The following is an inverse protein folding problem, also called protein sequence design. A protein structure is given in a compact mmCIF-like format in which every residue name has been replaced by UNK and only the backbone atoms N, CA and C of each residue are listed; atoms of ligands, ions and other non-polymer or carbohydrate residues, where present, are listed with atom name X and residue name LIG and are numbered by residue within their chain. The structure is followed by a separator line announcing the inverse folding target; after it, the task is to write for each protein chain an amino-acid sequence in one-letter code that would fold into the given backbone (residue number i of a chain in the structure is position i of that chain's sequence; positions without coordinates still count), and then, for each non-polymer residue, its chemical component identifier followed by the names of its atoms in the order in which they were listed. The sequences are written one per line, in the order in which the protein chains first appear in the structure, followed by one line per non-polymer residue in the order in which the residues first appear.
data_IF_350059115811
#
_entry.id   IF_350059115811
#
_cell.length_a   1.000
_cell.length_b   1.000
_cell.length_c   1.000
_cell.angle_alpha   90.00
_cell.angle_beta   90.00
_cell.angle_gamma   90.00
#
_symmetry.space_group_name_H-M   'P 1'
#
loop_
_entity.id
_entity.type
_entity.pdbx_description
1 polymer ?
#
# COMPACT_ATOMS: atom_id res chain seq x y z
N UNK A 1 15.50 -4.24 -26.07
CA UNK A 1 14.79 -5.06 -25.57
C UNK A 1 14.94 -4.33 -23.81
N UNK A 2 13.29 -4.48 -23.36
CA UNK A 2 13.19 -3.88 -22.11
C UNK A 2 13.63 -5.53 -21.13
N UNK A 3 13.79 -4.79 -20.19
CA UNK A 3 14.30 -5.73 -19.12
C UNK A 3 13.23 -6.54 -18.81
N UNK A 4 12.13 -5.98 -18.42
CA UNK A 4 11.08 -7.12 -18.21
C UNK A 4 11.15 -8.35 -19.24
N UNK A 5 10.76 -7.92 -20.37
CA UNK A 5 10.89 -8.87 -22.03
C UNK A 5 12.05 -9.88 -21.68
N UNK A 6 13.48 -9.55 -21.45
CA UNK A 6 14.34 -10.14 -21.05
C UNK A 6 14.15 -11.29 -19.93
N UNK A 7 13.67 -10.70 -18.80
CA UNK A 7 13.49 -11.52 -17.83
C UNK A 7 12.19 -12.24 -17.89
N UNK A 8 11.18 -12.38 -18.69
CA UNK A 8 10.16 -13.48 -19.05
C UNK A 8 10.75 -14.28 -19.66
N UNK A 9 11.66 -13.74 -20.53
CA UNK A 9 12.49 -14.73 -22.02
C UNK A 9 13.00 -15.98 -21.05
N UNK A 10 14.09 -15.27 -20.08
CA UNK A 10 14.68 -16.49 -19.17
C UNK A 10 13.69 -17.19 -18.60
N UNK A 11 12.70 -16.67 -17.48
CA UNK A 11 11.74 -17.60 -17.22
C UNK A 11 11.32 -18.46 -17.86
N UNK A 12 10.94 -18.61 -19.34
CA UNK A 12 10.27 -19.20 -20.04
C UNK A 12 11.29 -20.66 -20.35
N UNK A 13 12.19 -20.41 -20.27
CA UNK A 13 13.50 -21.02 -20.72
C UNK A 13 13.63 -21.94 -19.05
N UNK A 14 13.43 -21.28 -17.94
CA UNK A 14 13.56 -21.81 -16.70
C UNK A 14 13.26 -23.01 -16.54
N UNK A 15 11.37 -22.70 -17.37
CA UNK A 15 10.33 -23.91 -16.96
C UNK A 15 10.53 -24.82 -17.94
N UNK A 16 11.25 -24.69 -19.64
CA UNK A 16 11.55 -25.82 -19.90
C UNK A 16 10.52 -25.60 -21.75
N UNK A 17 10.03 -24.30 -21.46
CA UNK A 17 9.38 -23.82 -22.52
C UNK A 17 9.97 -23.00 -23.56
N UNK A 18 9.80 -22.99 -24.67
CA UNK A 18 10.04 -22.03 -25.76
C UNK A 18 9.18 -20.96 -25.86
N UNK A 19 10.27 -20.03 -25.49
CA UNK A 19 9.58 -18.22 -25.56
C UNK A 19 9.19 -17.86 -26.80
N UNK A 20 9.21 -18.58 -28.04
CA UNK A 20 8.84 -17.97 -28.96
C UNK A 20 7.43 -18.69 -29.83
N UNK A 21 7.43 -19.72 -29.05
CA UNK A 21 6.37 -21.18 -29.35
C UNK A 21 5.31 -21.39 -28.38
N UNK A 22 5.49 -21.21 -27.12
CA UNK A 22 5.01 -21.82 -26.38
C UNK A 22 4.93 -22.92 -26.01
N UNK A 23 5.60 -23.93 -26.87
CA UNK A 23 5.52 -25.28 -26.34
C UNK A 23 6.81 -25.75 -25.51
N UNK A 24 6.33 -26.95 -25.00
CA UNK A 24 7.74 -27.12 -23.83
C UNK A 24 8.83 -28.14 -24.60
N UNK A 25 10.03 -27.61 -24.34
CA UNK A 25 11.35 -28.42 -25.08
C UNK A 25 11.07 -30.28 -24.60
N UNK A 26 12.19 -30.53 -25.75
CA UNK A 26 12.28 -31.98 -25.97
C UNK A 26 13.53 -31.86 -24.39
N UNK A 27 13.22 -33.45 -24.54
CA UNK A 27 14.13 -33.95 -22.70
C UNK A 27 15.83 -33.66 -22.82
N UNK A 28 16.13 -33.96 -24.43
CA UNK A 28 17.52 -33.80 -24.90
C UNK A 28 17.70 -31.68 -25.26
N UNK A 29 16.74 -31.20 -24.88
CA UNK A 29 17.14 -30.42 -25.31
C UNK A 29 18.14 -29.33 -24.73
N UNK A 30 19.40 -28.59 -24.94
CA UNK A 30 20.16 -27.76 -24.46
C UNK A 30 19.88 -27.14 -23.51
N UNK A 31 18.54 -26.48 -23.14
CA UNK A 31 18.01 -26.30 -22.35
C UNK A 31 17.46 -26.60 -20.91
N UNK A 32 17.08 -27.90 -21.60
CA UNK A 32 16.39 -28.70 -20.03
C UNK A 32 17.78 -29.54 -19.16
N UNK A 33 18.87 -28.99 -19.57
CA UNK A 33 20.07 -29.74 -19.14
C UNK A 33 19.73 -28.85 -17.42
N UNK A 34 20.50 -29.92 -16.47
CA UNK A 34 20.36 -29.28 -15.53
C UNK A 34 21.45 -28.22 -14.42
N UNK A 35 22.46 -27.85 -15.47
CA UNK A 35 23.22 -26.59 -15.01
C UNK A 35 22.45 -25.66 -15.61
N UNK A 36 22.04 -25.67 -16.95
CA UNK A 36 21.05 -24.09 -17.39
C UNK A 36 19.98 -24.23 -16.51
N UNK A 37 18.87 -24.90 -16.43
CA UNK A 37 18.35 -24.77 -15.48
C UNK A 37 18.56 -23.79 -14.26
N UNK A 38 19.23 -24.42 -13.38
CA UNK A 38 20.31 -23.67 -12.53
C UNK A 38 20.47 -22.72 -12.70
N UNK A 39 21.79 -22.04 -13.72
CA UNK A 39 21.97 -20.96 -13.88
C UNK A 39 20.85 -19.93 -14.15
N UNK A 40 20.01 -20.36 -14.91
CA UNK A 40 18.43 -19.23 -15.14
C UNK A 40 17.68 -18.94 -14.11
N UNK A 41 17.27 -20.02 -12.91
CA UNK A 41 16.79 -19.73 -12.24
C UNK A 41 17.65 -18.84 -11.09
N UNK A 42 19.23 -19.02 -11.11
CA UNK A 42 19.77 -18.79 -10.05
C UNK A 42 20.24 -16.65 -10.87
N UNK A 43 19.97 -16.55 -12.24
CA UNK A 43 19.54 -15.10 -12.93
C UNK A 43 18.65 -14.54 -12.32
N UNK A 44 17.01 -15.35 -12.07
CA UNK A 44 15.56 -14.85 -11.70
C UNK A 44 15.80 -14.61 -10.26
N UNK A 45 16.38 -15.37 -9.49
CA UNK A 45 16.29 -15.26 -7.68
C UNK A 45 17.49 -13.50 -7.39
N UNK A 46 18.43 -13.48 -8.29
CA UNK A 46 18.84 -12.56 -8.10
C UNK A 46 18.48 -11.06 -9.50
N UNK A 47 17.16 -11.15 -9.28
CA UNK A 47 16.88 -10.19 -10.46
C UNK A 47 16.42 -8.53 -9.34
N UNK A 48 17.04 -7.45 -10.01
CA UNK A 48 16.85 -6.60 -9.09
C UNK A 48 15.46 -6.14 -8.91
N UNK A 49 15.43 -5.79 -7.80
CA UNK A 49 14.09 -4.98 -7.39
C UNK A 49 13.56 -4.01 -7.85
N UNK A 50 12.40 -3.98 -8.25
CA UNK A 50 12.59 -2.09 -8.80
C UNK A 50 12.12 -1.28 -7.78
N UNK A 51 12.71 -0.68 -7.46
CA UNK A 51 12.88 0.34 -6.55
C UNK A 51 11.32 1.29 -6.76
N UNK A 52 10.22 0.94 -5.95
CA UNK A 52 9.03 1.47 -5.53
C UNK A 52 9.60 3.25 -5.35
N UNK A 53 9.53 4.13 -6.48
CA UNK A 53 8.94 5.55 -6.23
C UNK A 53 8.16 5.99 -5.15
N UNK A 54 8.59 6.43 -4.07
CA UNK A 54 8.06 7.19 -3.12
C UNK A 54 7.18 8.10 -3.87
N UNK A 55 5.65 8.03 -4.04
CA UNK A 55 4.72 9.49 -3.88
C UNK A 55 5.45 10.23 -3.20
N UNK A 56 5.49 11.66 -3.60
CA UNK A 56 5.63 12.76 -3.07
C UNK A 56 3.73 12.95 -2.05
N UNK A 57 4.14 13.84 -1.09
CA UNK A 57 2.96 13.89 0.06
C UNK A 57 1.67 14.87 -1.03
N UNK A 58 1.79 15.40 -2.08
CA UNK A 58 0.84 15.98 -3.10
C UNK A 58 0.43 15.02 -3.47
N UNK A 59 1.13 14.07 -4.44
CA UNK A 59 0.71 13.03 -5.42
C UNK A 59 -0.11 12.19 -4.37
N UNK A 60 0.25 11.62 -3.07
CA UNK A 60 -1.12 10.94 -2.64
C UNK A 60 -1.97 11.80 -1.74
N UNK A 61 -2.21 12.71 -2.14
CA UNK A 61 -3.33 13.40 -1.90
C UNK A 61 -4.26 13.43 -3.32
N UNK A 62 -3.61 13.73 -4.68
CA UNK A 62 -4.41 13.36 -5.38
C UNK A 62 -5.07 12.01 -5.89
N UNK A 63 -4.22 11.45 -5.33
CA UNK A 63 -4.74 9.73 -5.26
C UNK A 63 -5.69 9.83 -4.49
N UNK A 64 -5.66 10.11 -3.47
CA UNK A 64 -7.08 10.00 -2.55
C UNK A 64 -7.96 10.99 -3.21
N UNK A 65 -7.82 12.08 -3.92
CA UNK A 65 -9.07 12.59 -4.65
C UNK A 65 -9.71 12.20 -5.12
N UNK A 66 -8.53 11.51 -6.33
CA UNK A 66 -9.01 10.83 -7.19
C UNK A 66 -10.04 9.45 -7.06
N UNK A 67 -9.92 8.99 -5.70
CA UNK A 67 -10.69 7.26 -5.25
C UNK A 67 -12.32 7.93 -4.79
N UNK A 68 -12.38 9.08 -4.31
CA UNK A 68 -13.34 9.99 -3.61
C UNK A 68 -12.99 9.84 -2.09
N UNK A 69 -11.82 9.49 -1.99
CA UNK A 69 -11.29 9.76 -0.66
C UNK A 69 -10.93 11.25 0.16
N UNK A 70 -11.12 11.70 1.12
CA UNK A 70 -10.62 12.73 1.91
C UNK A 70 -8.98 13.07 1.68
N UNK A 71 -8.51 14.18 1.62
CA UNK A 71 -7.17 14.57 0.71
C UNK A 71 -6.62 13.79 1.63
N UNK A 72 -6.97 13.82 3.42
CA UNK A 72 -5.30 13.22 3.98
C UNK A 72 -5.84 12.10 4.28
N UNK A 73 -6.72 11.28 3.63
CA UNK A 73 -6.65 9.84 4.08
C UNK A 73 -5.63 9.16 4.38
N UNK A 74 -5.45 8.15 5.35
CA UNK A 74 -4.45 7.47 5.12
C UNK A 74 -2.81 8.31 5.61
N UNK A 75 -2.51 9.73 5.60
CA UNK A 75 -1.58 10.35 5.79
C UNK A 75 -0.91 10.37 6.61
N UNK A 76 0.45 10.60 7.14
CA UNK A 76 0.79 10.94 8.71
C UNK A 76 0.08 12.07 9.32
N UNK A 77 -0.18 12.21 10.46
CA UNK A 77 -0.31 13.43 11.44
C UNK A 77 0.67 14.88 10.90
N UNK A 78 0.71 15.77 11.40
CA UNK A 78 1.46 16.97 11.28
C UNK A 78 1.28 17.11 12.68
N UNK A 79 2.17 17.48 13.90
CA UNK A 79 2.14 18.04 15.10
C UNK A 79 1.04 19.32 15.03
N UNK A 80 1.41 19.77 15.15
CA UNK A 80 0.18 20.81 14.72
C UNK A 80 -1.18 20.56 14.57
N UNK A 81 -1.42 19.78 13.22
CA UNK A 81 -2.77 19.35 13.02
C UNK A 81 -3.37 18.60 13.99
N UNK A 82 -2.50 17.51 14.86
CA UNK A 82 -3.29 17.02 16.49
C UNK A 82 -3.13 18.05 17.47
N UNK A 83 -2.75 18.91 17.80
CA UNK A 83 -2.64 20.07 18.72
C UNK A 83 -4.39 20.81 18.33
N UNK A 84 -4.34 21.03 17.29
CA UNK A 84 -5.60 21.51 15.98
C UNK A 84 -7.16 21.07 16.92
N UNK A 85 -6.87 19.45 16.61
CA UNK A 85 -8.07 18.58 16.59
C UNK A 85 -8.20 18.38 18.06
N UNK A 86 -7.00 18.59 18.87
CA UNK A 86 -7.37 18.42 20.26
C UNK A 86 -7.77 19.53 21.00
N UNK A 87 -7.49 21.06 20.68
CA UNK A 87 -8.31 22.06 20.81
C UNK A 87 -9.86 22.31 20.33
N UNK A 88 -10.06 21.66 18.74
CA UNK A 88 -11.10 22.18 18.71
C UNK A 88 -12.08 21.35 19.07
N UNK A 89 -11.65 20.05 19.70
CA UNK A 89 -12.58 18.53 20.76
C UNK A 89 -12.45 19.50 22.11
N UNK A 90 -11.82 19.72 22.90
CA UNK A 90 -12.12 20.42 23.51
C UNK A 90 -12.91 21.79 24.18
N UNK A 91 -12.98 22.21 22.95
CA UNK A 91 -13.94 23.55 22.42
C UNK A 91 -15.33 23.45 22.10
N UNK A 92 -15.95 21.84 22.46
CA UNK A 92 -16.99 21.25 21.53
C UNK A 92 -17.15 21.27 20.37
N UNK A 93 -16.75 21.41 19.72
CA UNK A 93 -16.47 21.61 18.36
C UNK A 93 -16.73 20.01 17.64
N UNK A 94 -18.54 19.51 16.93
CA UNK A 94 -18.36 18.48 16.40
C UNK A 94 -17.53 17.61 15.65
N UNK A 95 -17.10 16.47 15.72
CA UNK A 95 -16.23 15.43 15.13
C UNK A 95 -16.48 15.58 13.80
N UNK A 96 -17.49 15.66 13.30
CA UNK A 96 -17.69 16.19 11.31
C UNK A 96 -17.21 16.96 10.67
N UNK A 97 -17.39 18.57 12.07
CA UNK A 97 -16.83 19.60 11.54
C UNK A 97 -14.98 19.50 11.51
N UNK A 98 -14.70 18.69 12.32
CA UNK A 98 -13.60 18.90 12.69
C UNK A 98 -12.66 17.70 11.75
N UNK A 99 -13.69 16.77 11.13
CA UNK A 99 -12.75 16.03 9.80
C UNK A 99 -13.13 16.68 8.73
N UNK A 100 -13.75 17.59 8.39
CA UNK A 100 -14.08 18.41 7.28
C UNK A 100 -12.88 19.46 7.37
N UNK A 101 -13.04 20.01 8.20
CA UNK A 101 -11.36 21.11 8.30
C UNK A 101 -10.45 20.25 8.34
N UNK A 102 -10.10 19.13 8.39
CA UNK A 102 -8.64 18.44 8.51
C UNK A 102 -8.79 17.63 7.33
N UNK A 103 -9.61 17.51 6.38
CA UNK A 103 -9.68 16.73 5.30
C UNK A 103 -9.58 15.36 5.62
N UNK A 104 -10.22 14.96 6.56
CA UNK A 104 -10.13 13.37 6.92
C UNK A 104 -11.13 12.97 7.27
N UNK A 105 -11.60 11.46 7.25
CA UNK A 105 -12.87 10.80 7.98
C UNK A 105 -12.96 10.71 9.37
N UNK A 106 -14.03 11.31 9.89
CA UNK A 106 -14.07 11.01 11.35
C UNK A 106 -14.01 10.10 12.26
N UNK A 107 -13.89 8.39 11.66
CA UNK A 107 -12.88 7.91 12.17
C UNK A 107 -11.50 7.79 12.19
N UNK A 108 -11.14 8.59 11.25
CA UNK A 108 -9.60 8.94 12.11
C UNK A 108 -9.51 10.19 12.53
N UNK A 109 -10.34 11.07 13.03
CA UNK A 109 -10.36 11.91 14.32
C UNK A 109 -10.53 11.31 15.50
N UNK A 110 -11.62 10.68 15.78
CA UNK A 110 -12.00 10.00 17.01
C UNK A 110 -11.19 9.02 17.42
N UNK A 111 -10.19 8.15 16.39
CA UNK A 111 -9.24 7.43 16.85
C UNK A 111 -7.89 7.96 17.06
N UNK A 112 -7.61 9.25 16.92
CA UNK A 112 -6.75 10.11 17.13
C UNK A 112 -6.82 11.03 18.51
N UNK A 113 -7.51 10.73 18.74
CA UNK A 113 -8.37 11.35 20.58
C UNK A 113 -7.99 10.13 21.25
N UNK A 114 -8.38 9.38 20.77
CA UNK A 114 -8.32 7.87 21.60
C UNK A 114 -6.69 7.52 21.53
N UNK A 115 -6.43 7.69 21.05
CA UNK A 115 -4.70 7.35 20.80
C UNK A 115 -4.23 8.20 21.47
N UNK A 116 -4.42 9.78 21.89
CA UNK A 116 -3.71 10.78 22.40
C UNK A 116 -4.17 11.01 24.30
N UNK A 117 -5.09 9.65 24.16
CA UNK A 117 -6.18 9.53 25.82
C UNK A 117 -6.65 10.94 25.85
N UNK A 118 -7.10 11.46 25.34
CA UNK A 118 -7.81 12.84 25.37
C UNK A 118 -9.30 11.88 25.51
N UNK A 119 -9.96 10.75 24.84
CA UNK A 119 -11.03 10.20 25.44
C UNK A 119 -10.79 8.76 25.28
N UNK A 120 -11.80 8.05 26.16
CA UNK A 120 -11.92 6.70 26.36
C UNK A 120 -12.13 5.87 25.57
N UNK A 121 -11.64 4.07 25.38
CA UNK A 121 -12.68 3.55 24.37
C UNK A 121 -14.61 3.82 24.39
N UNK A 122 -14.62 3.30 25.25
CA UNK A 122 -15.94 3.53 25.93
C UNK A 122 -16.96 5.42 25.45
N UNK A 123 -15.77 6.29 25.32
CA UNK A 123 -16.40 7.06 24.81
C UNK A 123 -15.91 7.75 22.90
N UNK A 124 -14.94 6.82 22.68
CA UNK A 124 -14.86 6.44 21.02
C UNK A 124 -16.21 5.70 20.37
N UNK A 125 -16.50 4.61 21.26
CA UNK A 125 -17.48 3.92 20.58
C UNK A 125 -18.69 4.94 21.00
N UNK A 126 -18.80 5.74 21.59
CA UNK A 126 -20.08 6.20 21.95
C UNK A 126 -20.53 7.26 20.55
N UNK A 127 -19.00 7.86 20.24
CA UNK A 127 -19.37 8.62 19.24
C UNK A 127 -19.19 8.25 18.31
N UNK A 128 -19.14 6.84 17.52
CA UNK A 128 -19.76 6.21 16.62
C UNK A 128 -18.16 5.58 15.83
N UNK A 129 -16.80 5.26 16.61
CA UNK A 129 -15.84 4.81 16.11
C UNK A 129 -16.51 3.68 15.84
N UNK A 130 -16.68 2.84 14.33
CA UNK A 130 -17.03 1.61 13.91
C UNK A 130 -15.57 0.90 13.56
N UNK A 131 -15.19 0.11 14.52
CA UNK A 131 -13.69 -1.04 14.01
C UNK A 131 -14.52 -1.86 12.64
N UNK A 132 -14.64 -1.08 11.66
CA UNK A 132 -13.84 -2.44 10.56
C UNK A 132 -13.87 -3.72 12.06
N UNK A 133 -14.98 -4.88 11.76
CA UNK A 133 -14.33 -5.85 12.33
C UNK A 133 -13.38 -6.86 11.74
N UNK A 134 -12.20 -6.51 12.00
CA UNK A 134 -10.98 -6.91 11.20
C UNK A 134 -10.97 -8.41 10.89
N UNK A 135 -12.50 -9.00 11.77
CA UNK A 135 -12.67 -10.82 12.19
C UNK A 135 -13.60 -10.75 11.33
N UNK A 136 -13.95 -10.20 10.62
CA UNK A 136 -14.59 -11.40 9.55
C UNK A 136 -14.25 -12.27 9.06
#
# INVERSE_FOLDING_TARGET
MEQEKAYSVVEALANGIDPVTGECFDEEAPYNHPEVIRALFFILRNRPLKKRVKKSLEEKQQDNIGKGLPMNYGLPWPKESIDLVIEDFQADIAIDAIAEKMSRNPNSIIGLLKKHRIITEEQALSLGLQYKAVHA
#
